data_IF_836918373154
#
_entry.id   IF_836918373154
#
_cell.length_a   1.000
_cell.length_b   1.000
_cell.length_c   1.000
_cell.angle_alpha   90.00
_cell.angle_beta   90.00
_cell.angle_gamma   90.00
#
_symmetry.space_group_name_H-M   'P 1'
#
loop_
_entity.id
_entity.type
_entity.pdbx_description
1 polymer ?
#
# COMPACT_ATOMS: atom_id res chain seq x y z
N UNK A 1 34.20 21.72 24.76
CA UNK A 1 34.15 21.39 23.65
C UNK A 1 33.09 20.22 23.09
N UNK A 2 33.01 19.36 23.56
CA UNK A 2 32.12 17.96 23.70
C UNK A 2 30.40 18.34 23.74
N UNK A 3 30.05 19.46 24.87
CA UNK A 3 29.09 20.00 25.20
C UNK A 3 28.53 21.45 24.38
N UNK A 4 29.26 22.22 23.84
CA UNK A 4 29.33 23.20 22.89
C UNK A 4 28.77 22.55 21.61
N UNK A 5 29.65 21.84 20.86
CA UNK A 5 29.46 20.16 20.03
C UNK A 5 28.07 20.04 20.03
N UNK A 6 27.14 19.39 21.44
CA UNK A 6 26.30 18.67 21.51
C UNK A 6 25.29 19.31 21.61
N UNK A 7 25.15 20.83 22.18
CA UNK A 7 24.71 22.12 22.00
C UNK A 7 24.14 22.71 20.69
N UNK A 8 25.12 22.37 19.66
CA UNK A 8 24.88 23.17 18.57
C UNK A 8 24.53 21.75 17.62
N UNK A 9 24.42 20.67 17.70
CA UNK A 9 23.81 19.69 17.08
C UNK A 9 22.18 19.55 17.47
N UNK A 10 21.57 19.83 18.75
CA UNK A 10 20.23 20.05 19.54
C UNK A 10 19.88 21.29 18.62
N UNK A 11 20.47 22.26 18.46
CA UNK A 11 19.96 23.45 17.66
C UNK A 11 19.80 23.63 16.68
N UNK A 12 20.46 22.29 16.14
CA UNK A 12 20.88 22.37 13.83
C UNK A 12 19.79 21.51 14.23
N UNK A 13 19.33 20.11 15.02
CA UNK A 13 18.13 19.37 14.85
C UNK A 13 16.81 20.02 15.35
N UNK A 14 16.67 21.24 16.19
CA UNK A 14 15.61 22.30 16.24
C UNK A 14 15.37 22.74 14.99
N UNK A 15 16.32 23.51 14.52
CA UNK A 15 15.97 24.19 13.31
C UNK A 15 15.64 23.52 12.12
N UNK A 16 15.99 22.77 12.05
CA UNK A 16 15.74 21.55 10.89
C UNK A 16 14.15 21.24 11.24
N UNK A 17 13.92 20.66 12.55
CA UNK A 17 12.19 20.37 12.52
C UNK A 17 11.43 21.69 12.48
N UNK A 18 12.09 23.20 12.96
CA UNK A 18 10.91 24.31 12.84
C UNK A 18 10.81 24.44 11.30
N UNK A 19 12.18 24.52 10.17
CA UNK A 19 12.37 24.22 8.68
C UNK A 19 11.37 23.13 8.08
N UNK A 20 11.23 21.76 8.36
CA UNK A 20 10.33 20.92 7.78
C UNK A 20 8.66 21.66 7.41
N UNK A 21 8.07 21.94 8.20
CA UNK A 21 6.95 22.48 7.66
C UNK A 21 6.52 23.12 6.55
N UNK A 22 7.87 23.82 6.02
CA UNK A 22 7.99 24.83 5.14
C UNK A 22 7.91 24.14 3.79
N UNK A 23 8.45 23.08 3.79
CA UNK A 23 8.76 22.43 2.45
C UNK A 23 8.02 20.98 2.50
N UNK A 24 7.23 20.71 3.50
CA UNK A 24 6.22 19.59 3.38
C UNK A 24 4.82 19.94 2.43
N UNK A 25 4.49 18.97 1.69
CA UNK A 25 3.15 19.19 0.88
C UNK A 25 2.18 20.15 1.70
N UNK A 26 1.39 21.06 1.48
CA UNK A 26 -0.19 21.11 1.80
C UNK A 26 -0.84 20.07 1.93
N UNK A 27 -1.51 19.63 3.20
CA UNK A 27 -2.45 18.37 3.18
C UNK A 27 -3.78 19.11 2.36
N UNK A 28 -4.26 17.72 1.56
CA UNK A 28 -5.68 17.89 0.88
C UNK A 28 -6.79 17.87 1.74
N UNK A 29 -7.75 18.49 1.85
CA UNK A 29 -8.97 18.95 2.19
C UNK A 29 -9.77 18.07 1.33
N UNK A 30 -10.47 16.67 2.14
CA UNK A 30 -11.34 15.76 1.74
C UNK A 30 -12.66 16.49 2.12
N UNK A 31 -13.19 17.42 2.46
CA UNK A 31 -14.58 17.89 2.53
C UNK A 31 -14.56 18.35 0.91
N UNK A 32 -15.89 17.58 0.37
CA UNK A 32 -16.14 18.19 -1.35
C UNK A 32 -15.39 16.91 -2.42
N UNK A 33 -13.69 16.48 -1.70
CA UNK A 33 -13.13 15.93 -3.11
C UNK A 33 -13.67 14.84 -3.45
N UNK A 34 -13.02 14.34 -4.81
CA UNK A 34 -13.44 13.55 -5.37
C UNK A 34 -12.40 12.35 -4.92
N UNK A 35 -12.44 11.10 -4.21
CA UNK A 35 -11.52 10.01 -4.01
C UNK A 35 -12.42 8.58 -4.95
N UNK A 36 -11.41 8.51 -5.75
CA UNK A 36 -11.65 7.32 -6.30
C UNK A 36 -10.64 6.18 -6.11
N UNK A 37 -11.35 5.05 -5.72
CA UNK A 37 -10.90 3.70 -4.87
C UNK A 37 -11.07 2.66 -5.55
N UNK A 38 -9.73 1.99 -6.41
CA UNK A 38 -10.11 0.78 -7.30
C UNK A 38 -9.87 -0.35 -5.79
N UNK A 39 -10.71 -1.66 -6.43
CA UNK A 39 -10.58 -2.92 -5.27
C UNK A 39 -11.64 -2.10 -4.14
N UNK A 40 -12.32 -1.23 -4.16
CA UNK A 40 -12.97 -0.43 -2.82
C UNK A 40 -14.63 -1.49 -2.74
N UNK A 41 -14.66 -2.61 -3.18
CA UNK A 41 -15.75 -3.66 -2.86
C UNK A 41 -15.51 -4.38 -1.57
N UNK A 42 -13.99 -4.31 -0.54
CA UNK A 42 -13.95 -5.17 0.65
C UNK A 42 -12.10 -4.64 1.22
N UNK A 43 -12.40 -5.52 2.18
CA UNK A 43 -10.69 -5.22 2.90
C UNK A 43 -10.62 -3.82 2.78
N UNK A 44 -9.25 -3.51 2.51
CA UNK A 44 -8.76 -2.44 2.64
C UNK A 44 -9.58 -1.04 1.65
N UNK A 45 -9.85 -1.53 0.91
CA UNK A 45 -9.80 -0.20 -0.24
C UNK A 45 -11.67 -0.13 0.52
N UNK A 46 -12.94 -0.87 0.75
CA UNK A 46 -13.61 -0.55 1.54
C UNK A 46 -13.55 0.34 2.63
N UNK A 47 -12.70 0.11 3.49
CA UNK A 47 -12.29 0.71 4.84
C UNK A 47 -11.17 1.78 4.44
N UNK A 48 -10.96 2.22 3.61
CA UNK A 48 -10.50 3.44 2.87
C UNK A 48 -11.61 4.46 2.47
N UNK A 49 -12.11 3.64 1.57
CA UNK A 49 -13.07 4.35 0.74
C UNK A 49 -14.28 4.85 2.62
N UNK A 50 -14.81 4.01 3.00
CA UNK A 50 -15.47 4.73 4.55
C UNK A 50 -14.80 5.72 5.41
N UNK A 51 -13.33 5.60 5.43
CA UNK A 51 -12.31 6.61 6.34
C UNK A 51 -12.37 7.63 5.54
N UNK A 52 -12.36 7.71 4.51
CA UNK A 52 -12.46 9.43 3.32
C UNK A 52 -14.04 10.04 3.18
N UNK A 53 -15.07 9.01 3.24
CA UNK A 53 -16.50 9.10 3.65
C UNK A 53 -16.93 10.04 4.48
N UNK A 54 -15.88 9.29 5.83
CA UNK A 54 -16.04 10.42 7.21
C UNK A 54 -15.60 11.59 7.49
N UNK A 55 -14.95 11.49 6.56
CA UNK A 55 -14.18 13.56 6.36
C UNK A 55 -14.67 13.85 5.01
N UNK A 56 -15.82 13.53 4.57
CA UNK A 56 -16.60 14.64 4.10
C UNK A 56 -16.23 14.19 2.08
N UNK A 57 -15.66 13.45 1.65
CA UNK A 57 -14.97 13.08 0.17
C UNK A 57 -16.53 12.42 -0.36
N UNK A 58 -16.53 12.60 -1.61
CA UNK A 58 -17.40 12.18 -2.47
C UNK A 58 -16.61 10.88 -2.87
N UNK A 59 -17.08 9.60 -2.99
CA UNK A 59 -16.50 8.43 -3.13
C UNK A 59 -17.04 7.32 -4.99
N UNK A 60 -15.50 7.59 -5.63
CA UNK A 60 -16.06 6.45 -6.93
C UNK A 60 -15.37 5.04 -6.11
N UNK A 61 -16.13 4.04 -6.15
CA UNK A 61 -15.47 2.65 -6.15
C UNK A 61 -15.81 2.15 -7.13
N UNK A 62 -14.35 1.12 -7.74
CA UNK A 62 -13.95 0.40 -8.25
C UNK A 62 -13.85 -0.92 -8.41
N UNK A 63 -14.72 -1.84 -9.06
CA UNK A 63 -14.30 -3.06 -8.59
C UNK A 63 -14.87 -3.73 -9.78
N UNK A 64 -14.70 -5.48 -9.66
CA UNK A 64 -15.28 -6.10 -10.85
C UNK A 64 -16.78 -6.90 -10.70
N UNK A 65 -16.85 -7.02 -8.61
CA UNK A 65 -18.35 -7.36 -8.94
C UNK A 65 -19.14 -6.26 -8.32
N UNK A 66 -20.32 -6.19 -8.86
CA UNK A 66 -21.14 -5.31 -9.08
C UNK A 66 -21.98 -5.27 -7.86
N UNK A 67 -22.17 -6.64 -7.49
CA UNK A 67 -23.55 -6.77 -5.92
C UNK A 67 -22.25 -6.47 -4.67
N UNK A 68 -21.04 -6.98 -4.51
CA UNK A 68 -20.31 -6.68 -3.49
C UNK A 68 -19.66 -4.95 -3.50
N UNK A 69 -20.43 -4.43 -4.79
CA UNK A 69 -20.19 -2.51 -4.84
C UNK A 69 -21.25 -2.14 -4.35
N UNK A 70 -22.22 -2.40 -4.36
CA UNK A 70 -23.81 -2.56 -3.89
C UNK A 70 -23.53 -2.46 -2.41
N UNK A 71 -22.99 -3.56 -1.96
CA UNK A 71 -22.84 -3.94 -0.78
C UNK A 71 -22.70 -3.10 -0.19
N UNK A 72 -21.47 -2.50 -0.37
CA UNK A 72 -20.19 -1.62 -0.01
C UNK A 72 -20.24 -0.57 -0.11
N UNK A 73 -21.46 0.35 -1.17
CA UNK A 73 -21.91 1.42 -0.95
C UNK A 73 -22.84 1.38 0.71
N UNK A 74 -23.75 0.56 0.64
CA UNK A 74 -24.82 0.71 1.59
C UNK A 74 -23.75 0.75 3.41
N UNK A 75 -23.00 -0.09 3.39
CA UNK A 75 -22.08 0.27 4.66
C UNK A 75 -21.28 1.66 4.60
N UNK A 76 -20.44 1.99 2.94
CA UNK A 76 -20.21 3.41 3.71
C UNK A 76 -20.64 4.95 3.41
N UNK A 77 -22.35 4.85 3.14
CA UNK A 77 -23.45 5.54 2.96
C UNK A 77 -24.02 5.68 4.51
N UNK A 78 -23.99 4.60 5.38
CA UNK A 78 -24.07 4.86 6.84
C UNK A 78 -23.11 5.78 7.78
N UNK A 79 -22.49 6.38 7.07
CA UNK A 79 -21.02 7.35 7.44
C UNK A 79 -21.14 8.48 7.00
N UNK A 80 -22.49 8.85 6.21
CA UNK A 80 -22.55 10.15 6.00
C UNK A 80 -22.56 11.50 6.61
N UNK A 81 -21.72 12.25 6.80
CA UNK A 81 -22.39 13.42 7.38
C UNK A 81 -22.71 14.55 7.10
N UNK A 82 -23.41 14.73 5.99
CA UNK A 82 -24.26 15.46 5.31
C UNK A 82 -24.48 14.88 4.32
N UNK A 83 -26.27 15.50 3.59
CA UNK A 83 -27.05 14.55 2.44
C UNK A 83 -26.51 15.01 1.40
N UNK A 84 -25.37 15.50 1.43
CA UNK A 84 -24.78 16.00 -0.28
C UNK A 84 -23.54 15.54 -0.69
N UNK A 85 -23.30 13.96 0.04
CA UNK A 85 -22.07 13.12 -0.33
C UNK A 85 -22.80 11.81 -1.00
N UNK A 86 -21.79 11.46 -1.80
CA UNK A 86 -22.06 10.47 -2.48
C UNK A 86 -21.57 9.08 -2.99
N UNK A 87 -21.88 7.78 -2.93
CA UNK A 87 -20.94 6.86 -3.38
C UNK A 87 -21.35 6.52 -4.89
N UNK A 88 -20.65 6.44 -5.72
CA UNK A 88 -20.99 6.21 -7.06
C UNK A 88 -19.86 4.50 -6.49
N UNK A 89 -20.48 3.73 -7.75
CA UNK A 89 -20.33 2.05 -8.21
C UNK A 89 -20.05 2.13 -9.40
N UNK A 90 -18.83 1.78 -9.97
CA UNK A 90 -18.53 1.20 -11.58
C UNK A 90 -17.72 -0.17 -11.12
N UNK A 91 -18.12 -0.85 -12.51
CA UNK A 91 -18.12 -2.28 -12.50
C UNK A 91 -16.90 -2.23 -13.68
N UNK A 92 -15.99 -2.70 -13.09
CA UNK A 92 -14.87 -2.98 -14.36
C UNK A 92 -14.16 -3.22 -13.78
N UNK A 93 -12.77 -4.31 -14.79
CA UNK A 93 -11.44 -5.23 -14.85
C UNK A 93 -10.89 -4.12 -14.94
N UNK A 94 -9.76 -3.71 -13.87
CA UNK A 94 -8.45 -2.30 -13.67
C UNK A 94 -7.27 -3.01 -15.27
N UNK A 95 -7.28 -4.18 -14.87
CA UNK A 95 -6.06 -4.82 -15.58
C UNK A 95 -6.33 -5.25 -16.83
N UNK A 96 -7.64 -5.29 -17.57
CA UNK A 96 -7.58 -5.86 -18.63
C UNK A 96 -6.88 -5.03 -19.88
N UNK A 97 -8.24 -3.80 -19.68
CA UNK A 97 -8.04 -2.57 -21.24
C UNK A 97 -7.58 -1.17 -20.51
N UNK A 98 -7.04 -0.46 -20.97
CA UNK A 98 -6.87 0.48 -20.69
C UNK A 98 -7.98 1.96 -21.06
N UNK A 99 -8.27 1.42 -22.23
CA UNK A 99 -9.85 2.25 -22.91
C UNK A 99 -11.43 2.22 -21.58
N UNK A 100 -10.90 1.15 -21.24
CA UNK A 100 -12.29 0.87 -20.58
C UNK A 100 -12.06 1.67 -18.77
N UNK A 101 -11.23 1.42 -18.76
CA UNK A 101 -10.52 2.28 -17.54
C UNK A 101 -10.74 3.70 -17.69
N UNK A 102 -10.01 4.06 -18.70
CA UNK A 102 -10.16 5.51 -18.86
C UNK A 102 -11.64 6.15 -19.12
N UNK A 103 -12.46 5.61 -19.76
CA UNK A 103 -13.88 5.71 -19.94
C UNK A 103 -14.57 5.70 -18.73
N UNK A 104 -14.58 4.56 -17.57
CA UNK A 104 -14.97 4.78 -16.35
C UNK A 104 -14.33 5.77 -15.42
N UNK A 105 -13.18 6.49 -15.27
CA UNK A 105 -12.31 7.81 -14.62
C UNK A 105 -13.46 8.66 -15.76
N UNK A 106 -13.43 8.82 -16.73
CA UNK A 106 -13.99 9.56 -17.06
C UNK A 106 -15.61 10.05 -17.01
N UNK A 107 -16.68 9.16 -16.45
CA UNK A 107 -18.02 8.90 -16.37
C UNK A 107 -17.65 9.64 -14.69
N UNK A 108 -16.92 8.87 -14.04
CA UNK A 108 -16.71 9.41 -12.29
C UNK A 108 -16.39 10.88 -12.36
N UNK A 109 -15.34 11.33 -12.95
CA UNK A 109 -15.58 12.59 -12.99
C UNK A 109 -16.82 13.53 -13.48
N UNK A 110 -17.36 13.31 -14.49
CA UNK A 110 -18.33 13.66 -15.16
C UNK A 110 -19.59 14.06 -13.79
N UNK A 111 -19.76 12.82 -13.19
CA UNK A 111 -20.99 12.72 -12.85
C UNK A 111 -20.74 13.65 -11.04
N UNK A 112 -18.92 13.60 -10.59
CA UNK A 112 -18.70 13.94 -9.28
C UNK A 112 -17.65 14.97 -9.51
N UNK A 113 -17.13 15.39 -10.25
CA UNK A 113 -16.37 16.38 -10.84
C UNK A 113 -14.24 15.78 -10.65
N UNK A 114 -13.40 16.55 -10.99
CA UNK A 114 -12.44 16.01 -11.08
C UNK A 114 -12.25 15.37 -9.98
N UNK A 115 -10.90 14.39 -10.09
CA UNK A 115 -10.34 12.78 -9.11
C UNK A 115 -9.62 13.89 -8.46
N UNK A 116 -9.53 14.39 -6.70
CA UNK A 116 -8.40 15.03 -6.35
C UNK A 116 -7.76 13.73 -5.46
N UNK A 117 -7.87 12.82 -5.14
CA UNK A 117 -7.35 11.23 -4.71
C UNK A 117 -7.84 10.31 -5.55
N UNK A 118 -6.82 9.52 -5.94
CA UNK A 118 -6.86 8.05 -6.85
C UNK A 118 -5.98 7.27 -5.81
N UNK A 119 -6.83 6.17 -4.81
CA UNK A 119 -6.06 4.61 -4.13
C UNK A 119 -6.27 4.10 -5.13
N UNK A 120 -4.99 3.50 -5.76
CA UNK A 120 -4.96 2.11 -6.62
C UNK A 120 -5.03 0.74 -5.33
N UNK A 121 -6.02 0.13 -4.67
CA UNK A 121 -6.25 -0.83 -3.92
C UNK A 121 -6.52 -2.12 -4.26
N UNK A 122 -6.39 -1.73 -6.11
CA UNK A 122 -7.32 -3.53 -6.68
C UNK A 122 -5.90 -4.24 -6.52
N UNK A 123 -6.24 -5.58 -6.23
CA UNK A 123 -5.05 -6.85 -5.99
C UNK A 123 -5.41 -8.05 -5.77
N UNK A 124 -4.20 -8.60 -6.05
CA UNK A 124 -4.69 -10.17 -5.63
C UNK A 124 -3.13 -10.79 -5.74
N UNK A 125 -3.20 -12.13 -4.52
CA UNK A 125 -2.17 -12.75 -3.92
C UNK A 125 -1.86 -14.22 -4.25
N UNK A 126 -1.05 -14.46 -5.08
CA UNK A 126 -0.86 -16.01 -4.95
C UNK A 126 0.50 -16.45 -4.12
N UNK A 127 0.68 -17.19 -3.59
CA UNK A 127 1.09 -17.99 -2.88
C UNK A 127 1.80 -19.26 -2.97
N UNK A 128 3.30 -19.44 -3.03
CA UNK A 128 3.10 -21.01 -3.55
C UNK A 128 4.86 -21.38 -3.73
N UNK A 129 5.32 -22.69 -3.89
CA UNK A 129 6.63 -22.66 -4.25
C UNK A 129 7.53 -22.27 -5.76
N UNK A 130 8.16 -22.01 -5.79
CA UNK A 130 8.85 -21.35 -7.43
C UNK A 130 8.14 -22.55 -8.33
N UNK A 131 8.92 -23.55 -8.23
CA UNK A 131 9.17 -24.63 -8.89
C UNK A 131 7.44 -25.70 -9.05
N UNK A 132 6.71 -24.94 -8.39
CA UNK A 132 5.23 -25.77 -7.98
C UNK A 132 4.39 -24.68 -8.56
N UNK A 133 4.77 -23.51 -9.13
CA UNK A 133 3.51 -21.92 -9.19
C UNK A 133 3.53 -22.15 -10.38
N UNK A 134 2.30 -21.90 -11.80
CA UNK A 134 2.17 -21.95 -12.53
C UNK A 134 2.63 -20.75 -13.32
N UNK A 135 3.42 -20.23 -13.95
CA UNK A 135 3.87 -19.05 -15.11
C UNK A 135 3.28 -18.19 -15.05
N UNK A 136 1.52 -19.00 -15.44
CA UNK A 136 0.44 -17.56 -16.11
C UNK A 136 0.16 -16.92 -14.15
N UNK A 137 0.78 -17.03 -13.09
CA UNK A 137 0.04 -16.59 -11.98
C UNK A 137 1.36 -15.50 -12.22
N UNK A 138 2.28 -15.87 -12.40
CA UNK A 138 3.18 -14.02 -12.53
C UNK A 138 3.07 -13.55 -13.40
N UNK A 139 2.40 -13.74 -14.44
CA UNK A 139 2.00 -12.61 -15.72
C UNK A 139 -0.01 -11.98 -14.93
N UNK A 140 -0.35 -13.12 -14.49
CA UNK A 140 -1.42 -12.28 -13.85
C UNK A 140 -1.14 -11.72 -12.65
N UNK A 141 -0.16 -11.42 -11.53
CA UNK A 141 0.09 -11.00 -10.38
C UNK A 141 0.83 -9.55 -11.28
N UNK A 142 1.34 -9.37 -11.76
CA UNK A 142 2.12 -8.20 -12.55
C UNK A 142 0.35 -7.61 -13.48
N UNK A 143 -0.34 -8.64 -13.97
CA UNK A 143 -1.51 -7.39 -14.82
C UNK A 143 -2.21 -6.87 -13.83
N UNK A 144 -2.58 -7.77 -12.62
CA UNK A 144 -3.46 -7.18 -11.30
C UNK A 144 -3.27 -6.16 -10.90
N UNK A 145 -1.72 -6.40 -10.31
CA UNK A 145 -1.32 -5.54 -9.18
C UNK A 145 -0.42 -4.29 -9.64
N UNK A 146 0.31 -4.31 -10.68
CA UNK A 146 1.05 -3.42 -11.51
C UNK A 146 0.20 -2.79 -12.38
N UNK A 147 -0.41 -3.27 -14.17
CA UNK A 147 -1.01 -2.66 -14.36
C UNK A 147 -2.35 -1.99 -13.88
N UNK A 148 -2.79 -2.63 -13.19
CA UNK A 148 -3.98 -2.09 -12.66
C UNK A 148 -4.36 -0.94 -11.42
N UNK A 149 -2.91 -0.89 -11.58
CA UNK A 149 -2.40 0.52 -10.66
C UNK A 149 -1.90 1.82 -12.06
N UNK A 150 -1.11 1.06 -12.79
CA UNK A 150 -0.87 1.59 -14.18
C UNK A 150 -2.06 2.58 -14.79
N UNK A 151 -2.80 2.15 -15.15
CA UNK A 151 -4.01 2.25 -16.07
C UNK A 151 -4.99 3.53 -15.68
N UNK A 152 -5.56 3.19 -14.24
CA UNK A 152 -6.16 4.63 -13.45
C UNK A 152 -5.41 5.45 -12.86
N UNK A 153 -4.25 5.39 -13.02
CA UNK A 153 -3.26 6.70 -12.61
C UNK A 153 -3.10 7.39 -13.71
N UNK A 154 -2.60 6.36 -14.89
CA UNK A 154 -2.33 7.51 -16.23
C UNK A 154 -3.82 7.92 -16.30
N UNK A 155 -5.34 7.42 -16.55
CA UNK A 155 -6.35 8.28 -16.64
C UNK A 155 -6.92 9.58 -15.91
N UNK A 156 -6.15 9.96 -14.70
CA UNK A 156 -6.26 10.83 -13.90
C UNK A 156 -4.75 12.23 -14.07
N UNK A 157 -3.84 11.54 -14.27
CA UNK A 157 -2.53 12.14 -14.14
C UNK A 157 -2.74 13.69 -14.57
N UNK A 158 -3.04 14.13 -16.35
CA UNK A 158 -3.49 15.06 -16.87
C UNK A 158 -4.28 15.95 -15.99
N UNK A 159 -5.36 15.29 -15.42
CA UNK A 159 -6.16 16.63 -14.81
C UNK A 159 -5.73 17.00 -13.79
N UNK A 160 -4.72 16.06 -13.08
CA UNK A 160 -4.44 16.38 -11.74
C UNK A 160 -3.35 17.48 -11.81
N UNK A 161 -2.52 17.35 -12.98
CA UNK A 161 -1.19 18.05 -13.29
C UNK A 161 -1.78 19.53 -13.91
N UNK A 162 -2.86 19.68 -14.47
CA UNK A 162 -3.58 20.94 -15.13
C UNK A 162 -4.16 21.65 -13.81
N UNK A 163 -4.87 20.99 -12.81
CA UNK A 163 -5.68 21.67 -11.63
C UNK A 163 -4.15 22.00 -10.87
N UNK A 164 -2.99 21.74 -10.59
CA UNK A 164 -2.00 21.20 -9.44
C UNK A 164 -2.76 21.09 -8.25
N UNK A 165 -3.22 19.99 -8.42
CA UNK A 165 -4.12 19.13 -6.97
C UNK A 165 -3.98 17.75 -7.31
N UNK A 166 -3.63 16.95 -6.79
CA UNK A 166 -3.92 15.48 -6.64
C UNK A 166 -3.03 14.58 -5.56
N UNK A 167 -3.48 13.17 -5.35
CA UNK A 167 -2.70 12.38 -4.16
C UNK A 167 -3.08 11.08 -5.25
N UNK A 168 -2.18 10.60 -5.37
CA UNK A 168 -1.79 9.03 -6.01
C UNK A 168 -1.76 8.46 -4.58
N UNK A 169 -2.36 7.10 -4.64
CA UNK A 169 -1.89 6.27 -3.78
C UNK A 169 -1.51 4.67 -4.29
N UNK A 170 -0.52 4.33 -3.98
CA UNK A 170 -0.66 2.55 -4.50
C UNK A 170 -0.58 1.88 -2.90
N UNK A 171 -1.27 0.97 -3.01
CA UNK A 171 -1.15 0.31 -1.83
C UNK A 171 -0.90 -1.12 -2.64
N UNK A 172 0.75 -0.87 -1.95
CA UNK A 172 2.01 -2.27 -2.13
C UNK A 172 1.85 -2.89 -1.40
N UNK A 173 2.30 -3.73 -0.45
CA UNK A 173 2.72 -4.48 0.48
C UNK A 173 4.18 -4.63 1.55
N UNK A 174 3.81 -4.77 2.69
CA UNK A 174 5.72 -5.32 2.95
C UNK A 174 6.45 -6.54 2.10
N UNK A 175 5.81 -7.17 1.81
CA UNK A 175 5.87 -7.81 0.32
C UNK A 175 7.04 -7.14 -0.70
N UNK A 176 6.34 -6.04 -0.44
CA UNK A 176 6.85 -5.02 -1.57
C UNK A 176 8.57 -4.38 -1.00
N UNK A 177 8.24 -4.68 -0.22
CA UNK A 177 10.28 -4.13 0.61
C UNK A 177 11.07 -4.99 1.05
N UNK A 178 10.57 -6.76 1.08
CA UNK A 178 11.36 -7.71 1.42
C UNK A 178 10.68 -8.49 0.79
N UNK A 179 11.62 -9.72 -0.25
CA UNK A 179 10.92 -10.76 -0.79
C UNK A 179 10.67 -11.98 0.50
N UNK A 180 9.90 -12.69 -0.03
CA UNK A 180 9.39 -13.62 1.21
C UNK A 180 8.89 -14.99 0.91
N UNK A 181 9.89 -16.24 1.27
CA UNK A 181 9.51 -17.44 0.66
C UNK A 181 8.21 -17.56 0.22
N UNK A 182 7.84 -18.46 -0.67
CA UNK A 182 6.44 -18.23 -1.47
C UNK A 182 5.92 -17.30 -2.22
N UNK A 183 6.63 -15.97 -2.30
CA UNK A 183 6.08 -14.66 -2.78
C UNK A 183 6.87 -14.22 -3.83
N UNK A 184 7.42 -15.44 -4.36
CA UNK A 184 8.47 -15.30 -6.03
C UNK A 184 7.53 -14.57 -7.37
N UNK A 185 6.32 -14.24 -7.12
CA UNK A 185 5.30 -14.09 -7.85
C UNK A 185 4.85 -13.10 -7.20
N UNK A 186 4.52 -12.54 -6.36
CA UNK A 186 3.92 -11.33 -5.63
C UNK A 186 4.78 -10.12 -5.21
N UNK A 187 6.16 -11.18 -4.31
CA UNK A 187 6.73 -9.93 -4.13
C UNK A 187 7.04 -8.87 -5.58
N UNK A 188 7.75 -9.55 -6.67
CA UNK A 188 8.16 -8.52 -7.42
C UNK A 188 7.10 -7.37 -8.27
N UNK A 189 5.69 -7.83 -7.87
CA UNK A 189 4.66 -7.09 -8.27
C UNK A 189 4.31 -5.97 -7.35
N UNK A 190 4.79 -5.94 -6.42
CA UNK A 190 4.41 -5.28 -5.48
C UNK A 190 5.72 -4.13 -5.18
N UNK A 191 6.78 -4.65 -5.91
CA UNK A 191 8.02 -4.32 -5.82
C UNK A 191 8.03 -2.91 -7.34
N UNK A 192 7.38 -3.50 -8.32
CA UNK A 192 7.14 -3.04 -9.73
C UNK A 192 6.67 -1.63 -9.30
N UNK A 193 5.37 -1.46 -8.02
CA UNK A 193 4.25 -0.69 -7.95
C UNK A 193 5.68 1.02 -7.06
N UNK A 194 6.58 0.55 -6.51
CA UNK A 194 7.16 1.26 -5.59
C UNK A 194 8.14 1.80 -6.61
N UNK A 195 9.33 1.09 -7.58
CA UNK A 195 9.84 1.73 -8.79
C UNK A 195 8.80 2.74 -9.88
N UNK A 196 7.35 2.25 -10.02
CA UNK A 196 6.13 2.77 -10.44
C UNK A 196 6.73 4.93 -9.90
N UNK A 197 6.06 4.32 -8.22
CA UNK A 197 5.70 5.25 -7.93
C UNK A 197 7.22 6.44 -7.34
N UNK A 198 8.28 6.30 -7.40
CA UNK A 198 9.50 6.84 -7.22
C UNK A 198 9.46 7.24 -8.48
N UNK A 199 9.72 7.01 -9.57
CA UNK A 199 9.32 7.70 -10.93
C UNK A 199 8.27 8.78 -11.03
N UNK A 200 7.20 8.02 -11.01
CA UNK A 200 6.38 9.35 -11.08
C UNK A 200 6.25 10.03 -10.24
N UNK A 201 6.26 10.07 -9.05
CA UNK A 201 6.57 11.21 -7.64
C UNK A 201 7.83 12.47 -8.37
N UNK A 202 8.67 12.68 -8.90
CA UNK A 202 9.69 12.91 -9.54
C UNK A 202 9.08 13.95 -11.13
N UNK A 203 7.85 12.98 -11.40
CA UNK A 203 7.08 14.01 -12.87
C UNK A 203 6.26 14.72 -12.72
N UNK A 204 5.37 14.21 -11.29
CA UNK A 204 4.58 15.01 -10.84
C UNK A 204 4.43 16.05 -9.78
N UNK A 205 5.43 16.05 -8.77
CA UNK A 205 5.96 16.85 -7.55
C UNK A 205 5.61 18.34 -8.37
N UNK A 206 6.25 18.71 -9.42
CA UNK A 206 6.35 20.35 -9.87
C UNK A 206 4.85 20.41 -10.34
N UNK A 207 3.28 19.32 -10.18
CA UNK A 207 2.31 20.27 -10.56
C UNK A 207 1.87 20.03 -9.05
N UNK A 208 2.36 20.17 -7.65
CA UNK A 208 1.70 20.05 -6.55
C UNK A 208 1.07 18.41 -6.33
N UNK A 209 1.25 17.79 -7.39
CA UNK A 209 0.65 16.27 -7.17
C UNK A 209 1.52 15.40 -6.31
N UNK A 210 1.25 14.62 -5.40
CA UNK A 210 2.22 13.55 -4.68
C UNK A 210 1.42 12.34 -4.20
N UNK A 211 2.71 11.39 -4.35
CA UNK A 211 2.40 9.78 -4.61
C UNK A 211 2.63 9.54 -3.17
N UNK A 212 1.93 8.43 -2.67
CA UNK A 212 2.40 7.83 -1.62
C UNK A 212 1.99 6.32 -1.80
N UNK A 213 3.18 5.82 -0.92
CA UNK A 213 3.17 3.86 -1.42
C UNK A 213 3.23 3.50 0.24
N UNK A 214 2.03 2.52 -0.01
CA UNK A 214 1.56 2.04 1.34
C UNK A 214 1.76 0.32 1.57
N UNK A 215 2.58 0.38 2.55
CA UNK A 215 3.03 -0.92 2.91
C UNK A 215 2.45 -2.11 4.54
N UNK A 216 0.78 -1.88 3.47
CA UNK A 216 0.23 -3.20 4.85
C UNK A 216 1.03 -4.45 5.21
N UNK A 217 1.15 -4.82 5.97
CA UNK A 217 1.44 -6.19 6.97
C UNK A 217 -0.03 -6.82 6.63
N UNK A 218 0.35 -8.32 7.05
CA UNK A 218 -0.82 -9.44 7.01
C UNK A 218 -2.05 -8.53 7.42
N UNK A 219 -3.10 -8.18 6.26
CA UNK A 219 -4.39 -7.46 7.05
C UNK A 219 -5.47 -8.60 7.04
N UNK A 220 -6.36 -8.66 7.84
CA UNK A 220 -7.61 -9.47 7.86
C UNK A 220 -8.51 -9.22 7.06
N UNK A 221 -8.56 -9.76 5.62
CA UNK A 221 -9.56 -9.21 4.58
C UNK A 221 -9.77 -10.46 3.96
N UNK A 222 -10.69 -10.59 3.38
CA UNK A 222 -10.93 -12.14 2.19
C UNK A 222 -9.78 -12.45 1.19
N UNK A 223 -8.84 -11.14 1.07
CA UNK A 223 -7.73 -12.27 0.40
C UNK A 223 -7.38 -12.51 0.81
N UNK A 224 -6.59 -12.16 2.44
CA UNK A 224 -5.62 -12.78 3.81
C UNK A 224 -6.36 -14.58 3.59
N UNK A 225 -7.65 -14.61 3.79
CA UNK A 225 -8.23 -16.01 3.96
C UNK A 225 -8.36 -16.68 3.00
N UNK A 226 -8.24 -15.78 1.54
CA UNK A 226 -8.30 -16.89 0.62
C UNK A 226 -6.99 -17.72 0.02
N UNK A 227 -5.50 -16.76 0.19
CA UNK A 227 -4.37 -16.73 -0.06
C UNK A 227 -3.44 -17.91 1.53
N UNK A 228 -4.48 -17.63 2.51
CA UNK A 228 -4.19 -18.93 3.58
C UNK A 228 -4.56 -20.31 3.17
N UNK A 229 -5.57 -20.20 2.43
CA UNK A 229 -5.46 -21.56 2.18
C UNK A 229 -5.01 -22.64 1.26
N UNK A 230 -3.89 -21.82 0.90
CA UNK A 230 -2.66 -22.49 -0.31
C UNK A 230 -1.06 -22.11 -0.09
N UNK A 231 -1.12 -21.13 1.26
CA UNK A 231 0.19 -20.57 1.63
C UNK A 231 1.24 -21.70 2.08
N UNK A 232 1.99 -22.29 1.60
CA UNK A 232 3.01 -22.97 2.21
C UNK A 232 3.42 -22.42 3.74
N UNK A 233 3.59 -24.02 4.36
CA UNK A 233 3.70 -23.79 5.83
C UNK A 233 5.02 -22.70 6.12
N UNK A 234 6.00 -22.59 5.25
CA UNK A 234 7.39 -22.13 5.49
C UNK A 234 6.59 -20.54 5.79
N UNK A 235 6.08 -19.67 4.62
CA UNK A 235 5.69 -18.38 4.22
C UNK A 235 4.33 -18.08 5.60
N UNK A 236 3.56 -19.22 5.83
CA UNK A 236 3.00 -19.24 6.96
C UNK A 236 3.61 -18.61 8.45
N UNK A 237 4.60 -19.28 9.12
CA UNK A 237 5.74 -19.04 9.86
C UNK A 237 6.71 -18.22 10.20
N UNK A 238 6.88 -17.42 8.73
CA UNK A 238 7.63 -16.32 8.70
C UNK A 238 6.53 -15.33 9.16
N UNK A 239 5.10 -15.38 8.35
CA UNK A 239 4.37 -14.45 8.44
C UNK A 239 3.68 -14.16 9.78
N UNK A 240 3.31 -15.75 10.68
CA UNK A 240 3.20 -15.26 12.31
C UNK A 240 4.02 -14.41 13.04
N UNK A 241 5.10 -14.01 12.52
CA UNK A 241 5.93 -14.04 13.23
C UNK A 241 5.79 -12.25 13.43
N UNK A 242 4.98 -11.57 12.90
CA UNK A 242 4.25 -9.97 12.45
C UNK A 242 3.26 -9.72 13.36
N UNK A 243 2.06 -10.78 13.28
CA UNK A 243 0.73 -10.61 13.48
C UNK A 243 -0.14 -10.42 12.21
N UNK A 244 -1.28 -10.02 12.64
CA UNK A 244 -2.70 -9.11 11.42
C UNK A 244 -3.37 -8.17 11.98
N UNK A 245 -3.05 -7.72 11.31
CA UNK A 245 -3.97 -5.87 11.53
C UNK A 245 -5.62 -6.03 10.80
N UNK A 246 -5.97 -5.32 11.68
CA UNK A 246 -7.44 -4.50 11.39
C UNK A 246 -7.75 -3.70 9.99
N UNK A 247 -8.41 -4.16 8.97
CA UNK A 247 -8.10 -3.09 7.67
C UNK A 247 -8.64 -1.75 8.06
N UNK A 248 -9.26 -1.33 9.22
CA UNK A 248 -9.53 -0.37 9.53
C UNK A 248 -8.41 0.75 9.76
N UNK A 249 -7.31 0.29 10.61
CA UNK A 249 -6.06 0.90 11.01
C UNK A 249 -5.09 0.87 10.17
N UNK A 250 -5.22 -0.08 8.97
CA UNK A 250 -4.54 0.19 7.90
C UNK A 250 -4.96 1.10 6.92
N UNK A 251 -6.16 1.80 6.97
CA UNK A 251 -6.69 2.49 5.84
C UNK A 251 -6.75 3.76 6.77
N UNK A 252 -7.23 3.69 8.15
CA UNK A 252 -6.79 5.20 8.65
C UNK A 252 -5.47 5.47 9.16
N UNK A 253 -4.15 4.67 8.98
CA UNK A 253 -3.34 5.22 8.74
C UNK A 253 -2.92 5.76 7.05
N UNK A 254 -3.33 5.11 6.01
CA UNK A 254 -3.11 5.22 5.13
C UNK A 254 -4.02 6.41 4.14
N UNK A 255 -5.16 6.61 4.41
CA UNK A 255 -5.59 8.32 4.43
C UNK A 255 -4.65 9.45 5.20
N UNK A 256 -4.31 8.96 6.35
CA UNK A 256 -3.68 9.84 6.94
C UNK A 256 -2.56 10.46 6.13
N UNK A 257 -1.79 9.18 5.64
CA UNK A 257 -0.17 9.66 5.12
C UNK A 257 -0.67 10.38 3.59
N UNK A 258 -1.88 9.98 3.00
CA UNK A 258 -1.62 10.09 1.66
C UNK A 258 -2.69 11.69 1.86
N UNK A 259 -3.66 12.13 2.74
CA UNK A 259 -3.58 13.69 2.90
C UNK A 259 -2.38 14.34 2.87
N UNK A 260 -1.39 14.08 3.47
CA UNK A 260 -0.29 14.72 4.11
C UNK A 260 0.58 14.98 3.05
N UNK A 261 0.43 14.06 1.55
CA UNK A 261 1.55 13.60 0.79
C UNK A 261 2.65 13.18 1.55
N UNK A 262 2.70 12.41 2.21
CA UNK A 262 3.41 11.51 2.37
C UNK A 262 4.02 10.58 1.30
N UNK A 263 5.37 10.31 0.80
CA UNK A 263 5.70 9.45 0.28
C UNK A 263 5.69 7.88 0.67
N UNK A 264 6.17 7.46 2.13
CA UNK A 264 6.11 6.49 2.46
C UNK A 264 4.47 6.19 3.07
N UNK A 265 3.60 5.00 3.19
CA UNK A 265 2.41 4.76 4.24
C UNK A 265 2.90 3.25 5.18
N UNK A 266 3.78 3.72 6.25
CA UNK A 266 4.10 2.49 7.02
C UNK A 266 3.13 2.63 8.07
N UNK A 267 3.03 0.82 8.29
CA UNK A 267 1.69 0.64 8.96
C UNK A 267 2.04 -0.14 10.25
N UNK A 268 2.84 0.15 11.54
CA UNK A 268 2.77 -0.04 12.73
C UNK A 268 4.64 0.01 13.11
N UNK A 269 5.37 -0.49 13.81
CA UNK A 269 6.41 -0.60 14.07
C UNK A 269 7.55 -1.39 13.15
N UNK A 270 7.13 -2.21 12.74
CA UNK A 270 7.38 -3.11 12.01
C UNK A 270 7.70 -2.85 10.50
N UNK A 271 6.58 -2.15 10.20
CA UNK A 271 6.41 -1.80 9.07
C UNK A 271 7.40 -0.02 8.80
N UNK A 272 7.42 0.53 9.84
CA UNK A 272 8.64 1.72 10.42
C UNK A 272 9.69 1.42 10.07
N UNK A 273 10.27 -0.22 10.79
CA UNK A 273 11.33 -0.28 10.52
C UNK A 273 11.80 -0.78 9.22
N UNK A 274 10.91 -1.23 8.39
CA UNK A 274 11.34 -1.92 6.86
C UNK A 274 11.05 -0.60 6.15
N UNK A 275 10.00 0.15 6.12
CA UNK A 275 10.44 1.32 5.19
C UNK A 275 12.18 2.39 5.34
N UNK A 276 12.29 2.72 6.73
CA UNK A 276 13.52 2.94 7.19
C UNK A 276 14.53 2.58 6.90
N UNK A 277 14.59 0.82 6.87
CA UNK A 277 15.92 -0.10 6.57
C UNK A 277 15.66 -0.06 5.10
N UNK A 278 14.73 0.27 4.32
CA UNK A 278 14.74 -0.41 2.58
C UNK A 278 14.68 1.28 1.95
N UNK A 279 14.34 2.04 2.84
CA UNK A 279 14.19 3.94 2.03
C UNK A 279 15.47 3.81 0.74
N UNK A 280 16.61 3.71 0.43
CA UNK A 280 17.39 3.53 -0.51
C UNK A 280 17.52 4.78 -1.07
N UNK A 281 16.63 5.03 -2.24
CA UNK A 281 16.64 6.60 -2.87
C UNK A 281 15.68 7.11 -3.16
N UNK A 282 14.52 6.52 -2.15
CA UNK A 282 13.25 7.40 -2.01
C UNK A 282 12.80 8.41 -1.78
N UNK A 283 11.73 9.15 -2.40
CA UNK A 283 11.86 10.46 -1.93
C UNK A 283 11.34 10.69 -0.31
N UNK A 284 11.69 11.52 0.05
CA UNK A 284 11.37 11.92 1.48
C UNK A 284 10.39 13.23 1.27
N UNK A 285 9.43 13.14 2.39
CA UNK A 285 8.43 14.50 1.94
C UNK A 285 8.40 15.53 3.75
N UNK A 286 9.78 15.06 4.10
CA UNK A 286 10.13 16.23 5.50
C UNK A 286 11.46 15.60 5.50
N UNK A 287 12.57 16.70 6.31
CA UNK A 287 13.60 16.94 6.81
C UNK A 287 13.40 15.62 7.31
N UNK A 288 12.58 15.99 8.67
CA UNK A 288 12.70 14.85 10.09
C UNK A 288 12.34 13.67 9.41
N UNK A 289 11.97 13.16 8.80
CA UNK A 289 11.69 11.76 7.88
C UNK A 289 13.32 11.09 7.48
N UNK A 290 13.85 12.63 6.55
CA UNK A 290 15.05 11.72 5.98
C UNK A 290 16.46 11.71 7.46
N UNK A 291 16.25 12.54 8.29
CA UNK A 291 17.23 12.37 9.33
C UNK A 291 16.29 11.40 10.42
N UNK A 292 15.54 10.73 10.66
CA UNK A 292 15.31 9.53 11.36
C UNK A 292 15.56 8.34 10.59
N UNK A 293 15.43 8.51 9.14
CA UNK A 293 16.05 7.18 8.05
C UNK A 293 17.83 6.77 8.23
N UNK A 294 18.37 8.14 8.52
CA UNK A 294 19.57 7.99 8.51
C UNK A 294 20.43 7.41 10.13
N UNK A 295 19.77 7.95 11.09
CA UNK A 295 20.26 7.53 11.88
C UNK A 295 19.78 6.26 12.27
N UNK A 296 18.50 5.67 12.16
CA UNK A 296 17.90 4.37 12.36
C UNK A 296 18.48 3.01 11.72
N UNK A 297 18.64 3.75 10.60
CA UNK A 297 19.00 2.32 9.46
C UNK A 297 20.07 1.86 9.65
N UNK A 298 21.21 2.04 10.23
CA UNK A 298 22.38 1.36 10.78
C UNK A 298 21.79 0.09 11.86
N UNK A 299 21.13 0.51 12.99
CA UNK A 299 20.14 -0.59 14.05
C UNK A 299 19.36 -1.46 13.25
N UNK A 300 18.50 -0.36 12.31
CA UNK A 300 17.49 -1.55 11.77
C UNK A 300 18.15 -2.71 10.86
N UNK A 301 19.43 -2.70 10.42
CA UNK A 301 19.67 -3.25 9.51
C UNK A 301 20.32 -4.42 10.20
N UNK A 302 21.12 -3.96 11.59
CA UNK A 302 21.23 -5.35 12.55
C UNK A 302 20.34 -6.26 13.22
N UNK A 303 19.52 -5.08 13.09
CA UNK A 303 17.81 -6.05 13.67
C UNK A 303 17.20 -7.10 12.46
N UNK A 304 17.43 -6.69 11.55
CA UNK A 304 16.77 -7.17 10.28
C UNK A 304 17.85 -8.53 9.94
N UNK A 305 19.32 -8.84 10.56
CA UNK A 305 19.76 -9.68 10.19
C UNK A 305 19.56 -10.69 10.80
N UNK A 306 18.96 -10.64 11.96
CA UNK A 306 18.08 -11.71 13.01
C UNK A 306 17.23 -12.00 12.71
N UNK A 307 15.83 -11.49 11.95
CA UNK A 307 15.07 -11.79 11.53
C UNK A 307 15.30 -12.78 10.22
N UNK A 308 16.42 -12.39 9.39
CA UNK A 308 16.60 -13.19 7.80
C UNK A 308 17.19 -14.27 8.25
N UNK A 309 18.18 -14.34 9.45
CA UNK A 309 18.71 -15.51 10.36
C UNK A 309 17.81 -16.48 10.94
N UNK A 310 16.45 -15.77 10.91
CA UNK A 310 15.28 -16.65 11.96
C UNK A 310 14.32 -17.07 10.25
N UNK A 311 14.50 -16.34 9.52
CA UNK A 311 13.68 -16.84 8.43
C UNK A 311 14.63 -18.16 7.72
N UNK A 312 15.38 -18.02 7.43
CA UNK A 312 16.41 -18.70 6.91
C UNK A 312 16.48 -20.45 7.55
N UNK A 313 16.06 -20.72 9.42
CA UNK A 313 15.77 -21.38 10.02
C UNK A 313 14.42 -22.14 10.06
N UNK A 314 13.51 -21.10 10.12
CA UNK A 314 12.37 -21.86 9.54
C UNK A 314 12.10 -22.73 8.44
N UNK A 315 12.69 -22.06 7.55
CA UNK A 315 12.98 -22.57 5.71
C UNK A 315 13.82 -24.58 6.31
N UNK A 316 14.56 -23.66 7.01
CA UNK A 316 15.52 -25.54 7.17
C UNK A 316 14.94 -25.81 8.06
N UNK A 317 14.10 -26.25 9.25
CA UNK A 317 13.52 -26.90 10.16
C UNK A 317 12.30 -27.43 9.12
N UNK A 318 11.38 -26.81 8.36
CA UNK A 318 10.77 -27.18 7.59
C UNK A 318 10.86 -28.24 6.73
N UNK A 319 11.92 -28.25 5.80
CA UNK A 319 12.63 -29.02 4.65
C UNK A 319 13.24 -30.21 5.34
N UNK A 320 13.81 -29.95 7.19
CA UNK A 320 14.08 -31.66 7.55
C UNK A 320 13.31 -32.30 7.53
N UNK A 321 11.59 -31.57 8.69
CA UNK A 321 10.26 -32.04 8.70
C UNK A 321 9.87 -32.88 7.41
N UNK A 322 10.11 -31.97 6.07
CA UNK A 322 9.39 -33.00 4.85
C UNK A 322 10.11 -34.20 4.63
N UNK A 323 11.73 -34.37 5.04
CA UNK A 323 12.31 -34.89 4.63
C UNK A 323 12.36 -36.12 5.39
N UNK A 324 12.21 -36.22 6.75
CA UNK A 324 11.40 -37.59 7.57
C UNK A 324 10.83 -38.30 7.17
N UNK A 325 10.73 -39.93 6.71
CA UNK A 325 9.55 -40.67 6.05
C UNK A 325 8.52 -40.71 7.07
N UNK A 326 7.09 -40.48 6.69
CA UNK A 326 6.24 -41.11 7.93
C UNK A 326 6.25 -42.62 8.40
N UNK A 327 7.22 -42.54 9.31
CA UNK A 327 6.71 -44.00 10.05
C UNK A 327 5.43 -44.35 9.97
N UNK A 328 4.70 -44.90 9.15
CA UNK A 328 3.74 -45.73 8.95
C UNK A 328 3.83 -46.80 10.24
N UNK A 329 3.13 -46.41 11.70
CA UNK A 329 3.15 -47.91 12.36
C UNK A 329 2.47 -48.65 11.89
N UNK A 330 3.10 -49.83 11.27
CA UNK A 330 2.27 -50.76 10.93
C UNK A 330 2.13 -51.92 12.24
N UNK A 331 2.08 -51.56 13.30
CA UNK A 331 1.31 -52.25 14.12
C UNK A 331 0.12 -52.37 14.53
N UNK A 332 -1.31 -52.53 13.35
CA UNK A 332 -2.50 -53.28 14.10
C UNK A 332 -2.73 -54.32 13.31
#
# INVERSE_FOLDING_TARGET
MLLLAAAGLVAFVLLLYMVSPLISPKPLALPGAHVVVTGGSSGIGKCIAIECYKQGAFITLVARNEDKLLQAKKEIEKHSINDKQVVLCISVDVSQDYNQVENVIKQAQEKLGPVDMLVNCAGTSVAGKFEEMEVSSFEKLMSVNYLGSVYPSRAVITTMKERRVGRIVFVSSQAGQLGLFGFTAYSPSKFALRGLAEALQMEVKPYNVYVTVAYPPDTDTPMLAEENKTKPLETRLISETTGVCKPEQVAKQIVKDAIQGNFNSSIGSDGYMLSSLTCGMAPVTSITEGLQQVVTMGLFRTIALFYLGSFDNIVRRCMVQKAKPEIVDKTA
#
